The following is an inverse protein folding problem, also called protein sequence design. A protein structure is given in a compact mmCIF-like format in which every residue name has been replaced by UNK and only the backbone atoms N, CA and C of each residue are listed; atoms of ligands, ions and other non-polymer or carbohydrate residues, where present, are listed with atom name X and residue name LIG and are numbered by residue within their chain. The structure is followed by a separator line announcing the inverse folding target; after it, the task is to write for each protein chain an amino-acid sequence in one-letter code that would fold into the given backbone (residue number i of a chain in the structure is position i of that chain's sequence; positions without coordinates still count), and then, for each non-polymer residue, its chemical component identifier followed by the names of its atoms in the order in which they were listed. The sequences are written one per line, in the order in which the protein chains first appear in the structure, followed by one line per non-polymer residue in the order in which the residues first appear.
data_IF_549586824729
#
_entry.id   IF_549586824729
#
_cell.length_a   1.000
_cell.length_b   1.000
_cell.length_c   1.000
_cell.angle_alpha   90.00
_cell.angle_beta   90.00
_cell.angle_gamma   90.00
#
_symmetry.space_group_name_H-M   'P 1'
#
loop_
_entity.id
_entity.type
_entity.pdbx_description
1 polymer ?
#
# COMPACT_ATOMS: atom_id res chain seq x y z
N UNK A 1 -20.03 -42.46 -0.26
CA UNK A 1 -18.80 -41.70 0.55
C UNK A 1 -19.02 -40.35 0.79
N UNK A 2 -18.39 -39.67 1.30
CA UNK A 2 -18.90 -38.39 1.83
C UNK A 2 -17.48 -37.67 0.81
N UNK A 3 -17.10 -36.46 0.06
CA UNK A 3 -15.85 -36.25 0.07
C UNK A 3 -15.45 -35.08 1.13
N UNK A 4 -13.90 -35.86 2.19
CA UNK A 4 -13.44 -35.28 2.99
C UNK A 4 -12.32 -35.04 2.49
N UNK A 5 -11.89 -33.58 1.87
CA UNK A 5 -10.57 -32.99 1.42
C UNK A 5 -11.32 -31.52 1.13
N UNK A 6 -11.99 -30.78 1.00
CA UNK A 6 -11.83 -29.25 0.62
C UNK A 6 -12.06 -28.30 1.56
N UNK A 7 -11.46 -28.72 3.30
CA UNK A 7 -12.21 -27.86 4.30
C UNK A 7 -11.10 -27.39 4.45
N UNK A 8 -9.99 -28.30 4.21
CA UNK A 8 -8.34 -28.02 4.64
C UNK A 8 -7.72 -26.12 3.73
N UNK A 9 -8.16 -26.28 1.90
CA UNK A 9 -7.69 -25.32 1.49
C UNK A 9 -8.37 -24.45 1.33
N UNK A 10 -9.28 -24.13 2.02
CA UNK A 10 -10.55 -22.78 1.92
C UNK A 10 -10.10 -22.27 2.97
N UNK A 11 -9.55 -22.72 4.56
CA UNK A 11 -8.51 -21.88 5.08
C UNK A 11 -7.64 -21.10 5.21
N UNK A 12 -7.22 -21.51 3.90
CA UNK A 12 -5.37 -21.02 3.40
C UNK A 12 -6.15 -19.77 2.79
N UNK A 13 -7.05 -19.64 2.17
CA UNK A 13 -7.47 -19.00 0.56
C UNK A 13 -8.13 -17.67 2.12
N UNK A 14 -8.72 -17.39 3.33
CA UNK A 14 -8.94 -16.49 4.33
C UNK A 14 -7.29 -16.54 4.52
N UNK A 15 -6.07 -16.45 4.34
CA UNK A 15 -4.80 -16.23 5.13
C UNK A 15 -4.32 -14.84 5.04
N UNK A 16 -4.66 -13.83 5.72
CA UNK A 16 -3.51 -12.53 5.37
C UNK A 16 -2.27 -12.74 5.56
N UNK A 17 -1.62 -12.24 4.72
CA UNK A 17 -0.44 -11.76 4.68
C UNK A 17 0.06 -10.63 5.79
N UNK A 18 0.96 -10.30 6.40
CA UNK A 18 1.56 -9.10 6.83
C UNK A 18 3.20 -9.48 7.22
N UNK A 19 3.54 -8.28 6.13
CA UNK A 19 5.04 -7.82 5.82
C UNK A 19 5.73 -7.01 6.79
N UNK A 20 6.58 -6.64 7.23
CA UNK A 20 7.21 -5.70 7.76
C UNK A 20 7.55 -5.05 7.30
N UNK A 21 7.90 -3.60 6.83
CA UNK A 21 8.88 -2.66 6.14
C UNK A 21 10.13 -3.27 6.34
N UNK A 22 10.64 -3.61 7.15
CA UNK A 22 12.46 -4.34 7.62
C UNK A 22 12.57 -5.43 6.16
N UNK A 23 11.61 -6.28 6.02
CA UNK A 23 11.98 -7.19 5.14
C UNK A 23 11.91 -6.49 3.47
N UNK A 24 11.21 -5.46 3.51
CA UNK A 24 11.46 -5.16 1.97
C UNK A 24 12.62 -4.23 1.44
N UNK A 25 12.91 -3.47 3.00
CA UNK A 25 14.80 -3.22 2.86
C UNK A 25 15.45 -3.68 2.85
N UNK A 26 15.57 -5.09 3.08
CA UNK A 26 16.53 -6.59 3.40
C UNK A 26 16.66 -6.83 1.88
N UNK A 27 15.35 -6.95 1.47
CA UNK A 27 15.56 -7.41 0.21
C UNK A 27 15.79 -6.30 -0.98
N UNK A 28 15.33 -4.90 -1.02
CA UNK A 28 16.38 -4.39 -1.87
C UNK A 28 17.94 -4.03 -1.58
N UNK A 29 18.26 -4.30 -0.41
CA UNK A 29 19.58 -4.30 -0.09
C UNK A 29 20.53 -5.51 -0.78
N UNK A 30 19.74 -6.79 -0.45
CA UNK A 30 20.37 -8.37 -1.38
C UNK A 30 20.13 -7.60 -2.31
N UNK A 31 19.27 -7.43 -3.17
CA UNK A 31 19.62 -7.58 -4.46
C UNK A 31 20.56 -6.59 -4.93
N UNK A 32 20.66 -5.02 -4.75
CA UNK A 32 22.06 -4.18 -4.73
C UNK A 32 23.21 -4.86 -4.13
N UNK A 33 23.47 -5.97 -3.39
CA UNK A 33 24.24 -6.36 -3.07
C UNK A 33 24.93 -7.36 -4.41
N UNK A 34 24.19 -8.19 -4.72
CA UNK A 34 24.12 -9.19 -5.79
C UNK A 34 24.19 -8.76 -7.12
N UNK A 35 23.81 -7.53 -7.81
CA UNK A 35 24.05 -6.77 -8.44
C UNK A 35 25.37 -5.70 -8.57
N UNK A 36 25.86 -5.37 -7.52
CA UNK A 36 27.69 -4.89 -7.49
C UNK A 36 28.10 -5.88 -7.71
N UNK A 37 28.37 -7.29 -6.99
CA UNK A 37 29.32 -8.09 -7.33
C UNK A 37 28.95 -8.74 -8.79
N UNK A 38 27.75 -8.50 -9.81
CA UNK A 38 27.74 -9.31 -10.86
C UNK A 38 28.00 -7.96 -12.07
N UNK A 39 28.21 -6.97 -11.71
CA UNK A 39 28.55 -5.56 -12.60
C UNK A 39 30.25 -5.54 -12.91
N UNK A 40 30.98 -6.40 -12.15
CA UNK A 40 32.11 -6.83 -12.58
C UNK A 40 32.33 -7.51 -13.27
N UNK A 41 31.63 -8.85 -13.58
CA UNK A 41 31.90 -9.92 -14.44
C UNK A 41 30.60 -10.07 -15.47
N UNK A 42 30.47 -9.51 -16.69
CA UNK A 42 30.36 -9.30 -18.11
C UNK A 42 29.09 -9.46 -18.42
N UNK A 43 28.00 -10.03 -17.51
CA UNK A 43 26.67 -10.14 -17.75
C UNK A 43 25.16 -9.34 -17.71
N UNK A 44 25.16 -8.27 -18.55
CA UNK A 44 23.98 -7.22 -18.08
C UNK A 44 22.47 -7.47 -18.13
N UNK A 45 22.38 -8.91 -17.79
CA UNK A 45 20.63 -9.14 -17.54
C UNK A 45 20.79 -9.23 -15.67
N UNK A 46 19.56 -8.74 -15.07
CA UNK A 46 19.21 -8.69 -14.21
C UNK A 46 19.10 -9.81 -13.24
N UNK A 47 19.74 -10.51 -12.85
CA UNK A 47 19.42 -11.68 -11.54
C UNK A 47 18.67 -11.79 -10.98
N UNK A 48 17.87 -12.73 -10.84
CA UNK A 48 16.94 -12.68 -9.95
C UNK A 48 17.56 -13.27 -8.61
N UNK A 49 17.02 -12.55 -7.75
CA UNK A 49 17.43 -12.92 -6.18
C UNK A 49 16.24 -13.49 -5.29
N UNK A 50 17.01 -14.74 -4.62
CA UNK A 50 16.26 -15.71 -3.86
C UNK A 50 16.68 -15.39 -2.49
N UNK A 51 15.85 -15.65 -1.53
CA UNK A 51 16.27 -15.77 0.21
C UNK A 51 15.14 -16.16 0.70
N UNK A 52 15.35 -16.85 2.03
CA UNK A 52 14.57 -17.05 2.63
C UNK A 52 13.56 -16.19 3.78
N UNK A 53 12.43 -16.02 3.82
CA UNK A 53 11.43 -15.74 5.00
C UNK A 53 11.48 -16.64 6.02
N UNK A 54 11.31 -15.46 7.52
CA UNK A 54 11.45 -15.79 9.04
C UNK A 54 10.30 -15.11 9.25
N UNK A 55 9.59 -15.63 10.30
CA UNK A 55 8.58 -15.28 10.45
C UNK A 55 7.44 -16.16 11.67
N UNK A 56 6.28 -15.46 12.28
CA UNK A 56 6.04 -16.23 13.03
C UNK A 56 4.23 -16.69 11.99
N UNK A 57 3.98 -18.19 12.45
CA UNK A 57 2.98 -18.79 11.82
C UNK A 57 1.93 -19.51 13.08
N UNK A 58 1.73 -18.71 13.87
CA UNK A 58 1.65 -19.48 15.37
C UNK A 58 -0.23 -19.12 14.76
N UNK A 59 -0.71 -17.77 14.53
CA UNK A 59 -1.63 -17.88 14.68
C UNK A 59 -2.57 -17.74 13.16
N UNK A 60 -3.79 -19.07 13.43
CA UNK A 60 -4.49 -19.46 12.40
C UNK A 60 -5.10 -18.34 11.89
N UNK A 61 -4.80 -17.97 10.25
CA UNK A 61 -5.12 -17.41 9.26
C UNK A 61 -4.35 -15.71 9.25
N UNK A 62 -3.14 -15.74 9.90
CA UNK A 62 -2.45 -14.74 9.75
C UNK A 62 -0.88 -15.19 10.05
N UNK A 63 0.18 -14.56 8.63
CA UNK A 63 0.95 -15.06 8.46
C UNK A 63 2.09 -14.07 8.82
N UNK A 64 2.63 -13.85 9.35
CA UNK A 64 3.69 -12.25 10.03
C UNK A 64 4.85 -12.91 9.49
N UNK A 65 5.55 -11.82 8.57
CA UNK A 65 6.70 -11.77 8.15
C UNK A 65 7.39 -10.85 8.66
N UNK A 66 8.55 -11.23 10.07
CA UNK A 66 9.20 -10.56 10.29
C UNK A 66 10.52 -9.95 9.86
N UNK A 67 11.43 -11.13 9.28
CA UNK A 67 12.54 -11.14 8.78
C UNK A 67 12.74 -12.21 7.72
N UNK A 68 14.05 -11.36 6.92
CA UNK A 68 14.50 -11.87 5.76
C UNK A 68 15.76 -12.38 5.83
N UNK A 69 16.49 -13.24 5.15
CA UNK A 69 17.97 -13.48 4.48
C UNK A 69 18.06 -13.68 3.42
N UNK A 70 19.21 -13.30 2.95
CA UNK A 70 19.76 -13.90 1.48
C UNK A 70 20.27 -15.74 1.47
N UNK A 71 20.17 -16.36 0.26
CA UNK A 71 20.56 -17.67 -0.09
C UNK A 71 21.61 -17.23 -1.14
N UNK A 72 22.86 -17.83 -1.13
CA UNK A 72 23.66 -18.25 -2.35
C UNK A 72 22.68 -19.00 -3.28
N UNK A 73 22.16 -18.00 -4.87
CA UNK A 73 21.57 -18.62 -5.27
C UNK A 73 21.70 -18.29 -7.07
N UNK A 74 22.11 -19.04 -8.08
CA UNK A 74 22.51 -18.88 -9.10
C UNK A 74 21.63 -19.95 -9.97
N UNK A 75 21.41 -18.73 -11.24
CA UNK A 75 20.17 -19.23 -12.52
C UNK A 75 20.77 -18.99 -13.89
N UNK A 76 20.80 -19.47 -14.54
CA UNK A 76 21.24 -19.53 -15.80
C UNK A 76 20.45 -19.16 -17.10
N UNK A 77 20.90 -18.06 -17.14
CA UNK A 77 19.98 -17.07 -18.14
C UNK A 77 18.88 -17.78 -19.64
N UNK A 78 19.79 -18.70 -20.16
CA UNK A 78 20.52 -19.82 -21.37
C UNK A 78 18.83 -20.46 -20.83
N UNK A 79 19.03 -21.35 -19.78
CA UNK A 79 18.35 -22.45 -19.33
C UNK A 79 17.39 -22.06 -18.13
N UNK A 80 16.17 -21.32 -18.41
CA UNK A 80 15.44 -20.99 -16.19
C UNK A 80 15.05 -22.66 -15.52
N UNK A 81 15.46 -23.56 -16.42
CA UNK A 81 15.02 -24.67 -15.63
C UNK A 81 16.45 -25.44 -14.55
N UNK A 82 17.50 -24.66 -15.00
CA UNK A 82 19.11 -25.13 -14.47
C UNK A 82 19.35 -24.09 -13.43
N UNK A 83 19.02 -23.79 -12.08
CA UNK A 83 19.45 -23.22 -10.98
C UNK A 83 20.09 -24.35 -9.82
N UNK A 84 21.28 -23.35 -9.81
CA UNK A 84 21.50 -23.53 -7.98
C UNK A 84 21.02 -22.89 -6.62
N UNK A 85 21.14 -23.43 -5.57
CA UNK A 85 20.24 -23.21 -4.13
C UNK A 85 21.10 -24.00 -3.43
N UNK A 86 21.87 -23.13 -2.43
CA UNK A 86 23.02 -24.26 -1.35
C UNK A 86 21.83 -24.17 -0.03
N UNK A 87 21.46 -25.93 -0.30
CA UNK A 87 20.50 -26.20 1.03
C UNK A 87 21.30 -26.25 2.09
N UNK A 88 22.81 -26.30 2.60
CA UNK A 88 23.28 -26.58 3.51
C UNK A 88 23.64 -25.16 4.72
N UNK A 89 23.95 -23.77 3.61
CA UNK A 89 23.40 -22.57 4.02
C UNK A 89 21.94 -22.87 4.62
N UNK A 90 21.27 -22.66 4.01
CA UNK A 90 19.60 -22.33 4.82
C UNK A 90 19.61 -23.16 6.00
N UNK A 91 19.87 -24.66 6.12
CA UNK A 91 19.78 -25.08 7.65
C UNK A 91 20.97 -24.50 8.79
N UNK A 92 22.34 -24.65 8.11
CA UNK A 92 23.52 -23.57 8.87
C UNK A 92 22.86 -22.36 10.10
N UNK A 93 21.85 -21.56 8.85
CA UNK A 93 21.39 -19.83 8.93
C UNK A 93 20.47 -20.45 9.76
N UNK A 94 19.30 -21.32 9.42
CA UNK A 94 18.01 -21.76 10.42
C UNK A 94 18.70 -21.70 11.56
N UNK A 95 20.04 -22.52 11.84
CA UNK A 95 19.87 -23.20 13.85
C UNK A 95 20.54 -22.10 14.19
N UNK A 96 21.05 -20.78 13.29
CA UNK A 96 21.68 -19.66 14.26
C UNK A 96 20.58 -19.16 14.50
N UNK A 97 19.56 -18.33 13.58
CA UNK A 97 18.29 -17.75 13.90
C UNK A 97 17.45 -18.38 14.88
N UNK A 98 17.57 -19.35 14.94
CA UNK A 98 17.26 -20.36 16.10
C UNK A 98 17.57 -20.29 17.59
N UNK A 99 18.67 -19.69 17.54
CA UNK A 99 19.54 -19.48 18.97
C UNK A 99 19.27 -17.53 19.17
N UNK A 100 19.08 -17.08 18.17
CA UNK A 100 18.51 -15.93 18.48
C UNK A 100 17.39 -15.28 19.10
N UNK A 101 16.26 -16.15 18.34
CA UNK A 101 14.93 -16.33 18.29
C UNK A 101 14.38 -17.13 18.20
N UNK A 102 13.57 -17.94 19.46
CA UNK A 102 13.14 -18.94 18.82
C UNK A 102 11.47 -19.09 18.57
N UNK A 103 10.90 -17.38 18.52
CA UNK A 103 9.50 -17.28 17.91
C UNK A 103 9.81 -17.13 15.88
N UNK A 104 11.07 -17.06 15.66
CA UNK A 104 11.05 -16.91 13.89
C UNK A 104 11.49 -18.12 13.62
N UNK A 105 10.25 -18.45 12.52
CA UNK A 105 10.92 -19.85 12.04
C UNK A 105 10.57 -19.85 10.30
N UNK A 106 11.11 -20.69 9.79
CA UNK A 106 10.91 -20.68 8.46
C UNK A 106 10.11 -20.85 7.88
N UNK A 107 9.23 -19.83 7.00
CA UNK A 107 7.28 -19.74 6.80
C UNK A 107 7.77 -19.67 5.30
N UNK A 108 8.63 -19.36 4.51
CA UNK A 108 8.97 -19.85 3.20
C UNK A 108 9.96 -18.86 2.32
N UNK A 109 9.33 -18.70 1.50
CA UNK A 109 10.82 -17.71 0.33
C UNK A 109 10.62 -16.80 -0.20
N UNK A 110 11.22 -15.84 -0.80
CA UNK A 110 11.06 -14.46 -1.65
C UNK A 110 11.66 -14.84 -2.66
N UNK A 111 11.34 -14.04 -3.81
CA UNK A 111 12.05 -13.54 -4.91
C UNK A 111 12.25 -12.18 -5.53
N UNK A 112 12.90 -11.84 -5.57
CA UNK A 112 12.90 -10.12 -6.76
C UNK A 112 12.15 -9.94 -7.51
N UNK A 113 11.25 -10.44 -7.93
CA UNK A 113 10.11 -10.50 -9.18
C UNK A 113 10.85 -10.42 -10.55
N UNK A 114 10.66 -10.05 -11.68
CA UNK A 114 9.65 -9.08 -11.94
C UNK A 114 8.13 -9.89 -12.27
N UNK A 115 8.34 -11.08 -12.79
CA UNK A 115 6.98 -11.87 -13.04
C UNK A 115 7.33 -13.46 -12.23
N UNK A 116 6.32 -14.05 -12.00
CA UNK A 116 6.69 -15.57 -11.65
C UNK A 116 6.88 -16.42 -12.61
N UNK A 117 7.92 -17.51 -12.88
CA UNK A 117 7.95 -18.19 -13.63
C UNK A 117 7.81 -19.61 -13.15
N UNK A 118 7.61 -20.49 -14.22
CA UNK A 118 7.94 -22.21 -14.11
C UNK A 118 8.66 -22.68 -13.17
N UNK A 119 9.95 -22.49 -13.42
CA UNK A 119 10.74 -22.71 -12.45
C UNK A 119 10.52 -22.68 -10.61
N UNK A 120 9.83 -21.38 -10.52
CA UNK A 120 9.35 -21.72 -8.93
C UNK A 120 8.35 -22.34 -8.08
N UNK A 121 7.44 -23.58 -9.40
CA UNK A 121 7.36 -24.98 -8.74
C UNK A 121 8.51 -25.43 -8.31
N UNK A 122 9.16 -25.45 -9.09
CA UNK A 122 10.30 -26.80 -8.49
C UNK A 122 11.21 -25.87 -6.95
N UNK A 123 11.31 -24.67 -7.54
CA UNK A 123 12.19 -24.47 -6.03
C UNK A 123 10.99 -24.39 -4.64
N UNK A 124 9.80 -23.99 -5.18
CA UNK A 124 8.47 -24.63 -4.27
C UNK A 124 8.85 -26.00 -3.22
N UNK A 125 8.66 -27.10 -4.08
CA UNK A 125 8.83 -28.18 -3.97
C UNK A 125 10.14 -28.59 -2.80
N UNK A 126 10.92 -28.18 -2.95
CA UNK A 126 12.37 -27.99 -2.04
C UNK A 126 12.12 -27.48 -0.66
N UNK A 127 11.18 -26.35 -0.69
CA UNK A 127 10.93 -25.12 0.23
C UNK A 127 9.93 -26.20 0.90
N UNK A 128 9.17 -27.10 0.41
CA UNK A 128 7.91 -27.62 1.06
C UNK A 128 8.98 -28.79 1.95
N UNK A 129 10.03 -29.36 2.10
CA UNK A 129 10.65 -30.28 2.77
C UNK A 129 11.06 -29.59 3.60
N UNK A 130 11.36 -28.28 4.23
CA UNK A 130 11.39 -27.53 5.27
C UNK A 130 10.16 -27.01 6.17
N UNK A 131 8.80 -26.64 5.35
CA UNK A 131 7.72 -26.12 5.66
C UNK A 131 6.72 -26.71 5.15
N UNK A 132 5.37 -26.93 5.61
CA UNK A 132 5.00 -28.08 4.75
C UNK A 132 3.74 -27.24 3.75
N UNK A 133 3.40 -25.98 4.36
CA UNK A 133 2.52 -24.55 3.00
C UNK A 133 4.09 -23.15 3.19
N UNK A 134 4.93 -23.62 2.23
CA UNK A 134 5.80 -22.49 1.86
C UNK A 134 4.82 -21.01 1.40
N UNK A 135 5.15 -20.35 2.13
CA UNK A 135 4.59 -18.92 2.09
C UNK A 135 5.52 -18.19 0.18
N UNK A 136 5.35 -18.27 -0.51
CA UNK A 136 6.16 -17.25 -1.94
C UNK A 136 6.02 -15.94 -1.81
N UNK A 137 6.90 -14.59 -1.92
CA UNK A 137 6.99 -13.59 -1.37
C UNK A 137 7.33 -13.13 -2.58
N UNK A 138 6.97 -12.25 -3.47
CA UNK A 138 7.23 -11.68 -4.75
C UNK A 138 7.41 -9.87 -4.16
N UNK A 139 8.34 -9.47 -3.78
CA UNK A 139 8.86 -8.09 -3.89
C UNK A 139 9.57 -7.50 -5.41
N UNK A 140 8.57 -6.16 -5.97
CA UNK A 140 9.24 -5.70 -6.68
C UNK A 140 10.26 -4.83 -6.44
N UNK A 141 10.97 -5.14 -6.74
CA UNK A 141 12.60 -4.12 -6.11
C UNK A 141 12.76 -2.80 -7.27
N UNK A 142 12.08 -3.03 -8.69
CA UNK A 142 12.05 -1.72 -9.33
C UNK A 142 11.09 -0.88 -9.28
N UNK A 143 9.97 -0.41 -8.48
CA UNK A 143 8.91 -0.01 -8.48
C UNK A 143 8.65 1.19 -8.24
N UNK A 144 9.28 2.03 -9.17
CA UNK A 144 9.00 3.25 -9.39
C UNK A 144 7.93 3.87 -9.84
N UNK A 145 6.75 3.23 -10.50
CA UNK A 145 6.05 3.67 -11.22
C UNK A 145 4.39 3.22 -10.55
N UNK A 146 4.41 2.12 -10.15
CA UNK A 146 3.24 1.46 -9.22
C UNK A 146 2.86 2.29 -8.13
N UNK A 147 2.00 2.79 -7.95
CA UNK A 147 0.70 2.99 -6.57
C UNK A 147 0.33 2.25 -5.82
N UNK A 148 0.75 0.84 -6.22
CA UNK A 148 0.28 -0.26 -5.68
C UNK A 148 1.03 -0.90 -4.24
N UNK A 149 0.61 -1.59 -4.15
CA UNK A 149 1.99 -2.40 -2.75
C UNK A 149 2.70 -3.53 -3.42
N UNK A 150 4.33 -2.97 -3.51
CA UNK A 150 4.82 -3.80 -4.63
C UNK A 150 5.49 -5.34 -3.71
N UNK A 151 4.34 -5.60 -3.43
CA UNK A 151 4.41 -7.16 -2.83
C UNK A 151 3.05 -7.88 -3.21
N UNK A 152 3.61 -9.35 -4.09
CA UNK A 152 2.49 -10.01 -4.23
C UNK A 152 2.99 -11.29 -2.92
N UNK A 153 1.39 -11.77 -2.78
CA UNK A 153 2.27 -12.73 -1.86
C UNK A 153 1.58 -14.38 -2.64
N UNK A 154 1.93 -15.47 -2.42
CA UNK A 154 1.32 -17.00 -3.39
C UNK A 154 1.53 -18.08 -2.35
N UNK A 155 0.31 -18.87 -2.77
CA UNK A 155 0.71 -20.47 -1.84
C UNK A 155 0.49 -21.15 -3.16
N UNK A 156 1.31 -22.39 -3.08
CA UNK A 156 0.98 -23.13 -3.77
C UNK A 156 -0.09 -24.36 -3.31
N UNK A 157 -0.79 -24.22 -4.31
CA UNK A 157 -2.06 -25.42 -3.85
C UNK A 157 -2.51 -26.61 -5.40
N UNK A 158 -2.66 -27.64 -5.61
CA UNK A 158 -2.73 -28.34 -5.92
C UNK A 158 -3.97 -28.30 -6.35
N UNK A 159 -4.86 -27.84 -7.41
CA UNK A 159 -5.73 -27.68 -8.00
C UNK A 159 -5.72 -29.03 -8.74
N UNK A 160 -7.10 -29.50 -9.04
CA UNK A 160 -8.00 -30.47 -9.92
C UNK A 160 -8.76 -29.42 -10.52
N UNK A 161 -8.67 -29.67 -11.84
CA UNK A 161 -9.30 -29.14 -12.84
C UNK A 161 -10.31 -29.74 -13.36
N UNK A 162 -11.34 -29.38 -13.10
CA UNK A 162 -12.88 -29.92 -13.91
C UNK A 162 -13.32 -30.49 -15.05
N UNK A 163 -12.10 -29.64 -15.48
CA UNK A 163 -11.98 -30.13 -17.18
C UNK A 163 -11.41 -31.83 -17.12
N UNK A 164 -11.16 -32.07 -16.36
CA UNK A 164 -10.77 -33.69 -16.84
C UNK A 164 -9.11 -33.70 -16.72
N UNK A 165 -8.51 -33.17 -16.96
CA UNK A 165 -6.73 -33.28 -16.94
C UNK A 165 -6.32 -33.26 -15.31
N UNK A 166 -5.25 -34.16 -15.36
CA UNK A 166 -4.55 -34.07 -14.87
C UNK A 166 -4.11 -32.67 -13.40
N UNK A 167 -3.94 -33.50 -12.44
CA UNK A 167 -3.59 -32.14 -11.21
C UNK A 167 -2.85 -31.58 -11.22
N UNK A 168 -2.77 -30.27 -11.28
CA UNK A 168 -1.73 -29.08 -11.95
C UNK A 168 -1.26 -28.10 -10.56
N UNK A 169 -0.39 -28.40 -9.97
CA UNK A 169 0.07 -27.16 -8.91
C UNK A 169 0.50 -25.96 -9.48
N UNK A 170 -0.69 -25.30 -8.81
CA UNK A 170 -1.01 -23.60 -9.35
C UNK A 170 -0.39 -22.57 -8.17
N UNK A 171 -0.15 -21.04 -8.25
CA UNK A 171 -0.15 -20.59 -7.17
C UNK A 171 -1.14 -19.48 -6.79
N UNK A 172 -1.75 -20.02 -5.93
CA UNK A 172 -2.67 -18.71 -5.64
C UNK A 172 -2.50 -17.71 -4.98
N UNK A 173 -2.98 -16.51 -5.21
CA UNK A 173 -2.63 -15.49 -5.00
C UNK A 173 -3.33 -15.10 -3.28
N UNK A 174 -2.60 -14.65 -2.49
CA UNK A 174 -2.77 -14.20 -1.07
C UNK A 174 -3.08 -12.29 -0.55
N UNK A 175 -3.83 -11.90 -0.29
CA UNK A 175 -3.73 -10.80 0.47
C UNK A 175 -2.94 -10.55 1.00
N UNK A 176 -1.53 -9.44 0.67
CA UNK A 176 -0.52 -8.80 1.17
C UNK A 176 -0.97 -7.33 1.70
N UNK A 177 -0.44 -7.73 3.08
CA UNK A 177 -0.68 -5.80 3.77
C UNK A 177 1.06 -5.45 4.26
N UNK A 178 1.30 -4.67 4.49
CA UNK A 178 2.21 -3.80 5.23
C UNK A 178 2.36 -3.83 6.44
N UNK A 179 2.60 -4.45 7.59
CA UNK A 179 2.32 -4.13 8.78
C UNK A 179 3.41 -3.54 9.78
N UNK A 180 3.77 -2.47 10.52
CA UNK A 180 5.23 -1.95 10.96
C UNK A 180 4.95 -2.36 12.59
N UNK A 181 5.56 -3.15 13.13
CA UNK A 181 6.09 -3.50 14.65
C UNK A 181 6.32 -1.91 15.34
N UNK A 182 5.67 -1.44 16.49
CA UNK A 182 5.58 -0.40 17.20
C UNK A 182 7.12 0.30 17.29
N UNK A 183 8.27 -0.35 16.94
CA UNK A 183 9.82 -0.17 16.96
C UNK A 183 9.99 0.17 15.91
N UNK A 184 9.40 -0.30 15.05
CA UNK A 184 9.66 -0.30 13.38
C UNK A 184 9.10 0.55 12.66
N UNK A 185 7.59 1.32 13.37
CA UNK A 185 6.70 2.22 12.41
C UNK A 185 7.35 3.79 13.00
N UNK A 186 8.08 3.76 14.39
CA UNK A 186 8.92 4.65 15.12
C UNK A 186 10.21 5.17 14.08
N UNK A 187 10.86 3.99 13.70
CA UNK A 187 11.96 4.09 12.80
C UNK A 187 11.70 4.85 11.36
N UNK A 188 10.58 3.74 10.50
CA UNK A 188 9.88 4.41 9.40
C UNK A 188 9.49 5.69 9.44
N UNK A 189 8.73 6.42 10.31
CA UNK A 189 8.61 7.54 10.30
C UNK A 189 9.26 8.69 10.50
N UNK A 190 10.58 8.60 11.41
CA UNK A 190 11.45 9.62 10.88
C UNK A 190 12.22 9.63 10.14
N UNK A 191 12.31 8.29 9.40
CA UNK A 191 13.10 8.63 7.71
C UNK A 191 11.87 9.19 6.53
N UNK A 192 10.86 8.95 7.29
CA UNK A 192 10.22 9.91 5.98
C UNK A 192 9.76 11.02 6.48
N UNK A 193 9.83 11.53 7.21
CA UNK A 193 9.59 12.94 7.82
C UNK A 193 10.43 14.49 6.29
N UNK A 194 10.99 13.47 5.48
CA UNK A 194 12.03 14.80 4.67
C UNK A 194 10.80 14.59 3.21
N UNK A 195 10.02 13.77 2.97
CA UNK A 195 9.20 13.35 2.10
C UNK A 195 7.61 13.50 2.44
N UNK A 196 7.41 13.59 3.31
CA UNK A 196 5.79 13.47 4.11
C UNK A 196 5.62 14.98 3.90
N UNK A 197 4.99 15.54 3.36
CA UNK A 197 4.33 17.08 3.69
C UNK A 197 3.42 17.19 4.30
N UNK A 198 3.94 17.56 5.83
CA UNK A 198 3.27 17.67 6.94
C UNK A 198 2.09 19.20 6.58
N UNK A 199 2.26 19.75 5.86
CA UNK A 199 1.49 20.73 5.60
C UNK A 199 0.27 20.61 4.79
N UNK A 200 0.05 19.17 4.07
CA UNK A 200 -1.04 18.65 3.67
C UNK A 200 -2.07 18.40 4.33
N UNK A 201 -3.03 19.14 4.50
CA UNK A 201 -4.41 18.82 5.02
C UNK A 201 -5.37 17.89 4.95
N UNK A 202 -5.66 16.99 5.82
CA UNK A 202 -6.58 15.95 5.72
C UNK A 202 -7.49 15.64 4.49
N UNK A 203 -7.74 16.71 3.95
CA UNK A 203 -8.56 16.93 2.58
C UNK A 203 -8.04 16.70 1.26
N UNK A 204 -6.60 17.40 1.44
CA UNK A 204 -5.97 17.55 0.39
C UNK A 204 -5.52 16.09 -0.35
N UNK A 205 -4.98 15.14 1.70
CA UNK A 205 -4.34 13.98 1.47
C UNK A 205 -5.27 13.10 1.22
N UNK A 206 -6.58 12.95 1.24
CA UNK A 206 -7.86 12.43 0.86
C UNK A 206 -8.35 12.82 -0.71
N UNK A 207 -8.22 13.85 -1.36
CA UNK A 207 -8.38 13.85 -2.71
C UNK A 207 -7.31 13.32 -3.34
N UNK A 208 -5.91 13.33 -2.95
CA UNK A 208 -4.76 12.16 -3.59
C UNK A 208 -5.17 11.46 -3.95
N UNK A 209 -5.94 10.32 -2.45
CA UNK A 209 -5.90 8.76 -2.51
C UNK A 209 -6.88 9.01 -3.47
N UNK A 210 -8.21 9.42 -3.58
CA UNK A 210 -8.82 8.94 -4.46
C UNK A 210 -8.68 9.26 -5.53
N UNK A 211 -7.69 10.41 -6.28
CA UNK A 211 -7.32 10.66 -7.96
C UNK A 211 -6.33 9.35 -7.81
N UNK A 212 -5.56 9.20 -7.14
CA UNK A 212 -4.58 7.73 -6.78
C UNK A 212 -5.25 6.66 -7.19
N UNK A 213 -6.57 6.36 -6.57
CA UNK A 213 -7.38 5.19 -6.98
C UNK A 213 -8.10 4.93 -7.87
N UNK A 214 -8.36 5.85 -8.53
CA UNK A 214 -9.18 6.30 -9.58
C UNK A 214 -7.78 5.40 -11.17
N UNK A 215 -6.92 6.03 -10.91
CA UNK A 215 -5.93 5.64 -11.94
C UNK A 215 -5.47 4.32 -11.38
N UNK A 216 -5.03 3.84 -10.51
CA UNK A 216 -5.07 2.07 -10.21
C UNK A 216 -6.61 1.51 -10.80
N UNK A 217 -7.70 1.44 -10.40
CA UNK A 217 -8.77 0.94 -11.07
C UNK A 217 -8.73 0.98 -12.85
N UNK A 218 -8.64 2.53 -13.31
CA UNK A 218 -8.19 1.98 -14.66
C UNK A 218 -7.04 1.56 -14.97
N UNK A 219 -6.06 1.03 -14.84
CA UNK A 219 -4.69 0.42 -15.17
C UNK A 219 -5.06 -1.66 -14.38
N UNK A 220 -5.95 -1.67 -13.61
CA UNK A 220 -6.67 -2.66 -13.20
C UNK A 220 -7.41 -3.33 -14.31
N UNK A 221 -8.55 -2.68 -14.57
CA UNK A 221 -9.26 -2.31 -16.21
C UNK A 221 -8.83 -3.01 -17.06
N UNK A 222 -7.83 -2.21 -17.69
CA UNK A 222 -6.49 -2.39 -18.95
C UNK A 222 -5.78 -3.32 -18.73
N UNK A 223 -6.04 -4.19 -17.17
CA UNK A 223 -5.40 -5.52 -17.59
C UNK A 223 -6.33 -6.61 -17.43
N UNK A 224 -7.38 -6.52 -17.36
CA UNK A 224 -8.67 -7.46 -17.51
C UNK A 224 -9.02 -7.08 -18.91
N UNK A 225 -9.07 -6.26 -19.68
CA UNK A 225 -9.16 -6.29 -20.91
C UNK A 225 -7.94 -6.36 -22.11
N UNK A 226 -7.01 -6.95 -21.42
CA UNK A 226 -5.42 -7.26 -22.11
C UNK A 226 -5.29 -8.74 -22.07
N UNK A 227 -5.61 -8.78 -20.79
CA UNK A 227 -6.46 -10.64 -20.78
C UNK A 227 -7.27 -11.32 -21.42
N UNK A 228 -8.50 -10.60 -21.51
CA UNK A 228 -9.76 -10.89 -22.43
C UNK A 228 -9.44 -11.17 -24.41
N UNK A 229 -8.38 -9.70 -24.46
CA UNK A 229 -7.90 -9.94 -26.12
C UNK A 229 -7.05 -11.02 -25.79
N UNK A 230 -5.83 -11.79 -25.19
CA UNK A 230 -5.03 -12.85 -25.27
C UNK A 230 -6.16 -14.04 -25.48
N UNK A 231 -7.27 -13.69 -24.77
CA UNK A 231 -7.94 -15.23 -25.20
C UNK A 231 -8.27 -15.43 -26.25
N UNK A 232 -8.94 -14.17 -26.92
CA UNK A 232 -9.81 -14.05 -28.01
C UNK A 232 -8.83 -14.20 -29.33
N UNK A 233 -7.17 -13.89 -29.05
CA UNK A 233 -6.04 -14.27 -29.82
C UNK A 233 -6.13 -16.16 -29.93
N UNK A 234 -6.48 -16.17 -29.10
CA UNK A 234 -5.80 -17.90 -28.81
C UNK A 234 -4.35 -17.75 -28.36
N UNK A 235 -3.98 -17.23 -27.32
CA UNK A 235 -2.82 -17.32 -26.98
C UNK A 235 -2.64 -17.69 -25.69
N UNK A 236 -3.68 -17.87 -24.57
CA UNK A 236 -3.83 -18.81 -23.68
C UNK A 236 -5.62 -18.96 -23.65
N UNK A 237 -5.10 -20.11 -22.59
CA UNK A 237 -5.98 -20.79 -22.32
C UNK A 237 -7.30 -20.57 -21.52
N UNK A 238 -8.57 -20.71 -21.84
CA UNK A 238 -9.53 -20.27 -20.87
C UNK A 238 -9.86 -20.63 -19.60
N UNK A 239 -9.85 -19.92 -18.59
CA UNK A 239 -9.87 -19.88 -16.92
C UNK A 239 -11.17 -19.63 -16.76
N UNK A 240 -12.27 -20.61 -16.72
CA UNK A 240 -13.53 -20.34 -16.55
C UNK A 240 -14.29 -19.59 -14.75
N UNK A 241 -12.95 -19.96 -13.89
CA UNK A 241 -13.37 -19.51 -12.78
C UNK A 241 -12.86 -17.30 -12.91
N UNK A 242 -11.80 -17.15 -13.32
CA UNK A 242 -11.91 -16.15 -13.73
C UNK A 242 -13.30 -15.24 -14.63
N UNK A 243 -13.51 -15.82 -15.45
CA UNK A 243 -14.41 -15.93 -16.37
C UNK A 243 -16.33 -15.28 -15.39
N UNK A 244 -16.13 -16.58 -14.71
CA UNK A 244 -17.35 -16.02 -13.37
C UNK A 244 -17.00 -14.95 -12.35
N UNK A 245 -15.77 -14.61 -11.78
CA UNK A 245 -16.02 -13.57 -11.23
C UNK A 245 -16.16 -12.44 -12.05
N UNK A 246 -15.62 -12.34 -13.49
CA UNK A 246 -15.72 -10.97 -14.48
C UNK A 246 -17.60 -11.37 -14.64
N UNK A 247 -18.29 -12.45 -14.76
CA UNK A 247 -19.53 -11.90 -14.81
C UNK A 247 -20.44 -11.61 -13.46
N UNK A 248 -19.80 -12.27 -12.44
CA UNK A 248 -20.47 -11.29 -10.76
C UNK A 248 -20.09 -9.98 -10.68
N UNK A 249 -18.97 -9.47 -11.00
CA UNK A 249 -18.88 -7.56 -11.29
C UNK A 249 -19.77 -7.27 -12.40
N UNK A 250 -20.40 -7.92 -13.27
CA UNK A 250 -21.53 -7.28 -14.55
C UNK A 250 -22.65 -7.32 -13.94
N UNK A 251 -22.75 -8.46 -13.29
CA UNK A 251 -24.27 -8.83 -12.21
C UNK A 251 -24.58 -7.70 -11.15
N UNK A 252 -23.38 -7.38 -10.09
CA UNK A 252 -23.42 -6.89 -8.96
C UNK A 252 -23.22 -5.03 -9.45
N UNK A 253 -22.87 -4.65 -10.69
CA UNK A 253 -22.53 -3.69 -11.10
C UNK A 253 -24.08 -2.47 -10.67
N UNK A 254 -23.50 -2.00 -9.99
CA UNK A 254 -24.96 -0.70 -9.19
C UNK A 254 -25.40 0.16 -10.80
N UNK A 255 -26.74 -0.04 -10.91
CA UNK A 255 -27.64 0.06 -12.67
C UNK A 255 -27.81 1.86 -11.60
N UNK A 256 -27.08 2.62 -11.53
CA UNK A 256 -27.80 4.06 -11.69
C UNK A 256 -28.66 4.77 -12.82
N UNK A 257 -27.95 3.85 -13.85
CA UNK A 257 -28.74 4.42 -15.49
C UNK A 257 -30.24 4.37 -15.59
N UNK A 258 -31.01 4.71 -14.57
CA UNK A 258 -32.54 5.11 -14.40
C UNK A 258 -32.44 6.16 -14.44
N UNK A 259 -31.63 6.95 -14.39
CA UNK A 259 -31.49 8.61 -14.13
C UNK A 259 -31.99 9.25 -15.60
N UNK A 260 -31.97 8.83 -16.46
CA UNK A 260 -32.12 9.70 -17.63
C UNK A 260 -33.05 8.69 -18.83
N UNK A 261 -33.63 7.78 -18.68
CA UNK A 261 -34.64 6.95 -19.75
C UNK A 261 -36.21 6.74 -18.95
N UNK A 262 -36.85 7.75 -19.42
CA UNK A 262 -37.95 7.82 -19.65
C UNK A 262 -38.41 6.50 -20.55
N UNK A 263 -39.61 5.58 -20.75
CA UNK A 263 -39.79 4.95 -21.34
C UNK A 263 -40.02 2.75 -20.28
N UNK A 264 -40.41 2.80 -19.39
CA UNK A 264 -41.80 1.52 -19.82
C UNK A 264 -42.34 1.64 -18.31
N UNK A 265 -43.43 1.85 -18.23
CA UNK A 265 -44.77 1.54 -17.07
C UNK A 265 -44.79 -0.04 -17.28
N UNK A 266 -44.45 -0.55 -15.87
CA UNK A 266 -44.49 -1.68 -15.92
C UNK A 266 -43.61 -2.71 -15.10
N UNK A 267 -42.51 -2.28 -14.12
CA UNK A 267 -42.20 -3.38 -12.93
C UNK A 267 -41.42 -2.57 -11.69
N UNK A 268 -41.89 -3.80 -10.58
CA UNK A 268 -41.12 -3.69 -9.56
C UNK A 268 -39.89 -2.33 -9.17
N UNK A 269 -39.38 -2.76 -10.11
CA UNK A 269 -37.85 -2.35 -10.18
C UNK A 269 -37.45 -0.80 -10.54
N UNK A 270 -38.66 0.24 -10.93
CA UNK A 270 -38.33 1.11 -11.07
C UNK A 270 -38.80 2.01 -9.76
N UNK A 271 -39.15 1.48 -8.61
CA UNK A 271 -39.80 2.20 -7.39
C UNK A 271 -38.58 2.26 -6.70
N UNK A 272 -37.47 1.08 -6.88
CA UNK A 272 -36.66 1.15 -5.80
C UNK A 272 -35.42 1.79 -6.40
N UNK A 273 -35.26 2.30 -8.15
CA UNK A 273 -34.46 3.07 -8.52
C UNK A 273 -34.05 4.30 -8.06
N UNK A 274 -35.82 5.04 -8.29
CA UNK A 274 -35.78 6.07 -8.28
C UNK A 274 -36.04 6.48 -6.08
N UNK A 275 -36.32 5.39 -5.47
CA UNK A 275 -36.11 5.66 -3.77
C UNK A 275 -34.59 5.72 -3.64
N UNK A 276 -33.61 4.67 -4.55
CA UNK A 276 -32.59 5.28 -4.37
C UNK A 276 -31.49 6.58 -4.23
N UNK A 277 -32.20 7.17 -5.70
CA UNK A 277 -32.15 8.24 -6.17
C UNK A 277 -32.68 9.80 -5.21
N UNK A 278 -33.41 9.11 -4.94
CA UNK A 278 -34.29 10.08 -3.77
C UNK A 278 -33.69 10.41 -2.21
N UNK A 279 -33.16 9.12 -1.81
CA UNK A 279 -32.23 8.99 -0.92
C UNK A 279 -30.81 9.48 -1.01
N UNK A 280 -30.36 9.44 -1.90
CA UNK A 280 -29.03 10.11 -2.79
C UNK A 280 -29.21 11.29 -2.16
N UNK A 281 -29.87 12.28 -3.18
CA UNK A 281 -30.25 13.86 -3.17
C UNK A 281 -30.48 14.09 -0.94
N UNK A 282 -31.77 13.13 -0.62
CA UNK A 282 -31.78 13.51 1.01
C UNK A 282 -30.33 13.71 1.77
N UNK A 283 -29.58 12.29 1.67
CA UNK A 283 -28.64 12.25 2.09
C UNK A 283 -27.27 13.51 1.58
N UNK A 284 -27.56 14.18 0.53
CA UNK A 284 -26.54 14.93 -0.47
C UNK A 284 -27.09 16.49 0.83
N UNK A 285 -28.34 16.58 0.89
CA UNK A 285 -28.66 17.84 1.51
C UNK A 285 -28.29 17.76 2.76
N UNK A 286 -28.34 16.51 3.10
CA UNK A 286 -28.11 16.34 4.66
C UNK A 286 -26.67 16.62 4.93
N UNK A 287 -25.86 16.34 4.22
CA UNK A 287 -24.07 16.77 3.89
C UNK A 287 -23.97 18.13 3.94
N UNK A 288 -24.85 18.57 2.72
CA UNK A 288 -24.93 19.69 2.53
C UNK A 288 -25.12 20.82 4.05
N UNK A 289 -26.14 20.46 4.78
CA UNK A 289 -26.63 21.25 5.68
C UNK A 289 -25.77 21.32 6.56
N UNK A 290 -24.63 20.31 7.39
CA UNK A 290 -23.83 19.85 7.83
C UNK A 290 -22.66 21.09 7.53
N UNK A 291 -22.29 21.07 6.64
CA UNK A 291 -21.47 21.91 5.76
C UNK A 291 -21.52 23.40 5.79
N UNK A 292 -22.92 23.97 5.98
CA UNK A 292 -22.90 25.23 5.74
C UNK A 292 -23.25 25.58 7.44
N UNK A 293 -23.64 24.64 7.79
CA UNK A 293 -23.45 25.52 9.62
C UNK A 293 -21.88 25.20 10.32
N UNK A 294 -20.98 24.23 9.26
CA UNK A 294 -19.85 24.17 10.02
C UNK A 294 -18.76 25.86 9.23
N UNK A 295 -19.47 25.76 8.18
CA UNK A 295 -18.93 27.48 7.40
C UNK A 295 -19.46 28.65 7.70
N UNK A 296 -20.80 28.73 8.76
CA UNK A 296 -21.17 29.95 9.31
C UNK A 296 -20.26 29.94 11.06
N UNK A 297 -19.98 28.87 11.20
CA UNK A 297 -19.13 28.28 12.76
C UNK A 297 -17.68 28.94 12.60
N UNK A 298 -17.08 28.60 11.04
CA UNK A 298 -15.86 29.07 11.14
C UNK A 298 -15.93 30.72 10.71
N UNK A 299 -16.98 31.11 9.98
CA UNK A 299 -17.07 32.59 9.58
C UNK A 299 -16.92 33.54 10.92
N UNK A 300 -18.00 33.12 12.26
CA UNK A 300 -18.04 33.70 13.06
C UNK A 300 -16.44 33.38 13.94
N UNK A 301 -16.13 32.29 14.04
CA UNK A 301 -14.69 32.62 14.61
C UNK A 301 -13.39 33.28 13.83
N UNK A 302 -13.55 33.64 12.36
CA UNK A 302 -12.43 34.32 11.93
C UNK A 302 -12.98 35.91 12.42
N UNK A 303 -14.27 36.04 12.38
CA UNK A 303 -14.73 37.77 12.89
C UNK A 303 -14.31 37.66 13.91
N UNK A 304 -14.27 36.83 15.27
CA UNK A 304 -13.29 36.86 17.15
C UNK A 304 -12.53 37.23 16.58
N UNK A 305 -11.66 36.27 15.87
CA UNK A 305 -9.96 36.47 15.68
C UNK A 305 -9.45 37.85 14.97
N UNK A 306 -10.55 38.17 14.40
CA UNK A 306 -10.42 39.68 13.20
C UNK A 306 -10.34 40.86 14.39
N UNK A 307 -11.46 40.59 15.21
CA UNK A 307 -12.11 41.81 16.49
C UNK A 307 -10.39 41.98 17.71
N UNK A 308 -10.33 40.72 17.62
CA UNK A 308 -9.40 40.19 18.84
C UNK A 308 -7.85 40.97 18.12
N UNK A 309 -7.48 40.27 16.81
CA UNK A 309 -6.45 41.33 15.79
C UNK A 309 -6.61 42.75 16.21
N UNK A 310 -7.42 43.46 15.85
CA UNK A 310 -8.03 44.54 15.73
C UNK A 310 -7.92 45.77 17.22
N UNK A 311 -8.29 45.05 18.49
CA UNK A 311 -8.10 45.51 19.75
C UNK A 311 -6.42 45.35 20.10
N UNK A 312 -5.77 44.30 19.81
CA UNK A 312 -4.19 44.28 19.72
C UNK A 312 -3.60 45.04 19.51
N UNK A 313 -3.99 45.42 17.67
CA UNK A 313 -3.28 46.19 16.93
C UNK A 313 -3.79 47.28 17.54
N UNK A 314 -4.71 48.00 17.85
CA UNK A 314 -4.56 49.45 18.52
C UNK A 314 -4.31 49.61 19.75
N UNK A 315 -4.25 48.42 21.02
CA UNK A 315 -3.10 48.61 21.81
C UNK A 315 -2.08 48.90 21.53
N UNK A 316 -1.09 48.28 20.78
CA UNK A 316 0.49 48.14 20.11
C UNK A 316 0.23 49.49 19.52
N UNK A 317 -0.23 50.43 18.84
CA UNK A 317 -0.17 51.29 18.53
C UNK A 317 -0.67 52.52 19.24
N UNK A 318 -1.34 52.53 20.26
CA UNK A 318 -1.44 53.71 21.69
C UNK A 318 -0.30 53.17 22.40
N UNK A 319 0.88 51.94 22.24
CA UNK A 319 1.54 52.09 22.96
C UNK A 319 3.08 52.36 22.48
N UNK A 320 2.98 52.24 20.88
CA UNK A 320 3.83 52.73 20.23
C UNK A 320 3.84 54.31 19.73
N UNK A 321 2.78 54.68 19.83
CA UNK A 321 2.62 56.69 20.16
C UNK A 321 2.70 57.03 21.76
N UNK A 322 2.50 56.27 22.72
CA UNK A 322 3.19 56.54 24.22
C UNK A 322 4.67 56.58 24.14
N UNK A 323 5.65 55.61 23.11
CA UNK A 323 7.02 55.86 23.15
C UNK A 323 7.26 56.87 22.15
N UNK A 324 6.62 57.40 21.14
CA UNK A 324 7.29 57.98 20.33
C UNK A 324 6.94 59.61 20.90
N UNK A 325 5.86 59.62 21.84
CA UNK A 325 5.59 61.33 22.79
C UNK A 325 6.58 61.25 24.35
N UNK A 326 6.92 60.30 24.47
CA UNK A 326 8.20 60.05 25.45
C UNK A 326 9.06 60.78 25.09
N UNK A 327 10.13 60.00 23.75
CA UNK A 327 11.29 60.50 22.97
C UNK A 327 11.13 61.60 22.33
N UNK A 328 10.01 62.36 21.94
CA UNK A 328 9.28 63.92 21.63
C UNK A 328 9.98 64.50 22.42
N UNK A 329 9.72 64.31 24.22
CA UNK A 329 9.43 64.68 24.95
C UNK A 329 11.25 64.55 25.70
N UNK A 330 12.00 63.68 25.68
CA UNK A 330 13.28 63.71 25.83
C UNK A 330 14.56 64.52 25.27
N UNK A 331 13.40 64.87 23.90
CA UNK A 331 14.62 65.78 22.77
C UNK A 331 14.14 67.30 23.20
N UNK A 332 13.05 67.75 23.84
CA UNK A 332 12.55 68.53 23.75
C UNK A 332 13.04 69.38 25.33
N UNK A 333 13.11 68.46 25.94
CA UNK A 333 13.37 68.89 27.25
C UNK A 333 15.65 68.86 27.22
N UNK A 334 16.20 67.87 26.46
CA UNK A 334 17.49 68.09 26.20
C UNK A 334 17.64 69.60 24.90
N UNK A 335 16.73 69.71 24.30
CA UNK A 335 16.65 71.23 23.92
C UNK A 335 16.70 72.62 24.92
N UNK A 336 15.97 72.45 25.81
CA UNK A 336 15.64 73.74 26.57
C UNK A 336 16.45 73.76 27.85
N UNK A 337 17.22 72.19 28.39
CA UNK A 337 18.31 72.48 29.05
C UNK A 337 19.75 73.47 28.10
N UNK A 338 19.62 73.12 26.64
CA UNK A 338 20.60 74.25 26.35
C UNK A 338 20.57 75.68 26.09
N UNK A 339 19.31 75.96 26.34
CA UNK A 339 18.95 77.13 26.34
C UNK A 339 19.44 78.07 27.18
N UNK A 340 19.23 77.10 28.77
CA UNK A 340 19.39 78.01 29.78
C UNK A 340 20.70 78.50 30.18
N UNK A 341 21.81 77.25 29.39
CA UNK A 341 23.23 77.56 29.82
C UNK A 341 23.96 78.87 29.31
N UNK A 342 23.34 79.29 28.30
CA UNK A 342 23.48 80.70 27.53
C UNK A 342 23.33 81.79 27.93
N UNK A 343 22.03 82.18 28.85
CA UNK A 343 21.93 83.06 29.47
C UNK A 343 22.59 83.52 31.08
N UNK A 344 23.45 83.26 31.36
CA UNK A 344 24.50 83.15 32.61
C UNK A 344 26.21 84.00 32.31
#
# INVERSE_FOLDING_TARGET
MSPVSSSGSTNLLSTNVSVAPLVLLSVVDHYERVMKSTSASSSQASKRVVGVILGDNTQKGSIKVTNSFAIPFEEDVNSPDIWFLDHNFIENMLDMFKKISAKEKLIGWYHSGPKLKSSDLKINEIFKKFTPSPLLLIVDVNSTDKIDIPTDSYVSIEEIKEDGSSSEKTFVHLPSTILAEEAEEIGVEHLLRDIRDQACGNLSVRLTNNFKSLISLKDRLSTIVNYLNRITTGELPVNHVILGKLQDIFNLLPNLGAFSADLVEGSSEESQNKRLSAAFNVKTNDELMILYVSSLVRSIIAFNDLIENKIQNKKSNESLKSITDEDIKEKKDDEMEGVETENS
#
